data_IF_069941941195
#
_entry.id   IF_069941941195
#
_cell.length_a   1.000
_cell.length_b   1.000
_cell.length_c   1.000
_cell.angle_alpha   90.00
_cell.angle_beta   90.00
_cell.angle_gamma   90.00
#
_symmetry.space_group_name_H-M   'P 1'
#
loop_
_entity.id
_entity.type
_entity.pdbx_description
1 polymer ?
#
# COMPACT_ATOMS: atom_id res chain seq x y z
N UNK A 1 10.58 -21.82 -10.44
CA UNK A 1 10.76 -20.79 -11.23
C UNK A 1 9.62 -20.45 -12.95
N UNK A 2 9.30 -21.63 -13.06
CA UNK A 2 8.41 -22.06 -14.32
C UNK A 2 6.93 -21.57 -14.05
N UNK A 3 6.89 -22.15 -13.10
CA UNK A 3 4.88 -21.55 -12.97
C UNK A 3 4.63 -20.41 -12.21
N UNK A 4 5.55 -19.33 -11.86
CA UNK A 4 4.90 -17.91 -12.07
C UNK A 4 5.18 -17.17 -13.30
N UNK A 5 5.71 -17.92 -14.27
CA UNK A 5 5.82 -17.08 -15.36
C UNK A 5 4.46 -17.22 -16.41
N UNK A 6 3.81 -18.69 -16.31
CA UNK A 6 2.47 -18.48 -16.65
C UNK A 6 1.19 -18.57 -15.86
N UNK A 7 1.32 -18.24 -14.61
CA UNK A 7 0.28 -17.73 -13.38
C UNK A 7 -0.07 -16.25 -13.92
N UNK A 8 0.59 -15.33 -14.37
CA UNK A 8 0.57 -14.13 -14.16
C UNK A 8 0.17 -13.75 -15.87
N UNK A 9 0.54 -14.22 -16.52
CA UNK A 9 -0.15 -13.72 -18.06
C UNK A 9 -1.63 -14.27 -17.89
N UNK A 10 -2.32 -15.42 -17.34
CA UNK A 10 -3.33 -16.22 -16.80
C UNK A 10 -4.28 -14.76 -16.40
N UNK A 11 -3.94 -14.60 -15.04
CA UNK A 11 -4.71 -13.83 -14.34
C UNK A 11 -4.86 -12.40 -15.13
N UNK A 12 -3.62 -11.51 -15.66
CA UNK A 12 -3.98 -10.41 -16.69
C UNK A 12 -5.16 -10.44 -18.26
N UNK A 13 -4.70 -11.84 -18.71
CA UNK A 13 -5.69 -12.11 -19.59
C UNK A 13 -7.34 -12.90 -19.01
N UNK A 14 -7.30 -13.26 -17.95
CA UNK A 14 -8.10 -13.22 -17.70
C UNK A 14 -9.42 -11.69 -17.18
N UNK A 15 -8.50 -11.25 -16.68
CA UNK A 15 -8.70 -9.46 -16.69
C UNK A 15 -9.25 -8.66 -17.89
N UNK A 16 -8.32 -8.98 -18.57
CA UNK A 16 -8.73 -8.36 -20.47
C UNK A 16 -9.99 -8.84 -21.10
N UNK A 17 -9.71 -10.37 -20.80
CA UNK A 17 -11.04 -11.50 -21.21
C UNK A 17 -12.65 -11.29 -20.30
N UNK A 18 -12.24 -11.22 -19.47
CA UNK A 18 -13.69 -10.79 -18.25
C UNK A 18 -14.34 -9.49 -18.92
N UNK A 19 -13.35 -8.25 -19.48
CA UNK A 19 -13.67 -6.96 -20.04
C UNK A 19 -13.47 -6.99 -21.64
N UNK A 20 -13.07 -8.12 -21.95
CA UNK A 20 -13.72 -8.31 -23.99
C UNK A 20 -15.07 -9.52 -23.88
N UNK A 21 -15.16 -10.42 -23.12
CA UNK A 21 -16.63 -11.75 -23.39
C UNK A 21 -17.69 -10.61 -22.95
N UNK A 22 -18.04 -9.28 -22.53
CA UNK A 22 -19.14 -8.30 -22.06
C UNK A 22 -19.62 -7.62 -23.45
N UNK A 23 -18.35 -8.14 -24.52
CA UNK A 23 -18.67 -7.13 -25.80
C UNK A 23 -20.33 -7.62 -26.82
N UNK A 24 -21.13 -6.73 -26.49
CA UNK A 24 -22.29 -7.84 -27.62
C UNK A 24 -21.35 -7.59 -28.96
N UNK A 25 -22.15 -8.49 -29.55
CA UNK A 25 -21.80 -9.09 -30.72
C UNK A 25 -22.23 -8.44 -32.09
N UNK A 26 -22.56 -7.40 -31.45
CA UNK A 26 -22.76 -6.23 -32.46
C UNK A 26 -21.94 -4.73 -32.53
N UNK A 27 -21.00 -4.87 -33.89
CA UNK A 27 -19.94 -3.37 -33.87
C UNK A 27 -20.94 -2.42 -33.07
N UNK A 28 -20.99 -1.40 -32.16
CA UNK A 28 -21.05 -0.16 -31.97
C UNK A 28 -21.21 0.60 -33.15
N UNK A 29 -22.42 1.28 -33.94
CA UNK A 29 -22.41 2.56 -34.32
C UNK A 29 -21.53 3.53 -33.51
N UNK A 30 -20.60 5.14 -34.34
CA UNK A 30 -19.51 5.74 -33.78
C UNK A 30 -20.10 6.48 -32.67
N UNK A 31 -21.26 6.34 -32.39
CA UNK A 31 -21.73 7.23 -30.87
C UNK A 31 -21.77 6.31 -29.98
N UNK A 32 -21.81 4.77 -29.85
CA UNK A 32 -22.10 4.31 -28.88
C UNK A 32 -20.65 3.85 -28.37
N UNK A 33 -19.75 3.86 -29.35
CA UNK A 33 -18.27 3.34 -28.76
C UNK A 33 -17.74 4.50 -27.46
N UNK A 34 -17.78 5.72 -27.47
CA UNK A 34 -17.55 6.76 -26.77
C UNK A 34 -18.30 6.56 -25.56
N UNK A 35 -19.64 6.02 -25.88
CA UNK A 35 -20.39 5.31 -24.32
C UNK A 35 -19.82 4.72 -23.96
N UNK A 36 -19.69 3.34 -24.35
CA UNK A 36 -19.31 2.21 -24.25
C UNK A 36 -17.74 2.62 -23.16
N UNK A 37 -17.01 2.65 -24.37
CA UNK A 37 -15.36 3.27 -23.73
C UNK A 37 -15.69 4.14 -22.34
N UNK A 38 -16.15 4.81 -22.53
CA UNK A 38 -16.68 5.89 -21.29
C UNK A 38 -16.72 5.12 -19.68
N UNK A 39 -17.70 3.82 -19.85
CA UNK A 39 -17.80 3.29 -19.09
C UNK A 39 -17.11 2.07 -18.46
N UNK A 40 -16.70 1.68 -18.76
CA UNK A 40 -15.28 0.82 -18.52
C UNK A 40 -13.71 1.47 -18.05
N UNK A 41 -13.85 2.31 -18.96
CA UNK A 41 -12.48 3.55 -18.41
C UNK A 41 -12.05 3.55 -17.05
N UNK A 42 -13.51 3.93 -16.10
CA UNK A 42 -12.98 3.82 -14.35
C UNK A 42 -12.68 2.34 -14.05
N UNK A 43 -12.98 1.75 -14.49
CA UNK A 43 -13.22 0.06 -13.79
C UNK A 43 -11.46 -0.11 -14.24
N UNK A 44 -10.79 -0.03 -15.60
CA UNK A 44 -9.65 -0.23 -15.94
C UNK A 44 -8.41 1.01 -14.94
N UNK A 45 -9.09 2.39 -14.18
CA UNK A 45 -8.11 2.77 -13.64
C UNK A 45 -8.37 2.19 -12.33
N UNK A 46 -9.38 1.62 -11.69
CA UNK A 46 -9.51 1.15 -10.53
C UNK A 46 -8.37 -0.07 -10.37
N UNK A 47 -8.47 -1.05 -11.29
CA UNK A 47 -7.72 -2.02 -11.04
C UNK A 47 -6.20 -1.27 -11.17
N UNK A 48 -5.48 -0.37 -11.83
CA UNK A 48 -4.39 -0.35 -11.94
C UNK A 48 -3.50 -0.02 -10.66
N UNK A 49 -3.86 0.56 -9.62
CA UNK A 49 -3.32 0.73 -8.34
C UNK A 49 -3.03 -0.65 -7.86
N UNK A 50 -4.27 -1.59 -7.45
CA UNK A 50 -3.84 -3.24 -7.11
C UNK A 50 -3.08 -3.76 -8.09
N UNK A 51 -3.36 -3.78 -9.11
CA UNK A 51 -2.15 -4.36 -10.36
C UNK A 51 -0.75 -4.11 -10.06
N UNK A 52 -0.92 -2.37 -9.80
CA UNK A 52 0.74 -2.28 -9.51
C UNK A 52 1.33 -2.76 -7.75
N UNK A 53 0.52 -2.69 -6.72
CA UNK A 53 0.93 -2.78 -5.98
C UNK A 53 1.32 -4.32 -5.86
N UNK A 54 0.66 -5.48 -6.73
CA UNK A 54 0.93 -6.80 -6.57
C UNK A 54 2.18 -6.96 -7.31
N UNK A 55 2.09 -6.49 -8.26
CA UNK A 55 3.09 -6.55 -9.48
C UNK A 55 4.65 -6.51 -8.74
N UNK A 56 4.37 -4.60 -8.09
CA UNK A 56 5.87 -4.36 -7.15
C UNK A 56 5.87 -5.45 -5.52
N UNK A 57 4.63 -6.16 -5.09
CA UNK A 57 5.00 -7.61 -4.40
C UNK A 57 5.57 -8.43 -4.68
N UNK A 58 5.19 -8.91 -5.77
CA UNK A 58 6.09 -10.01 -6.80
C UNK A 58 7.21 -9.84 -7.80
N UNK A 59 7.01 -8.79 -7.53
CA UNK A 59 8.41 -8.92 -8.41
C UNK A 59 9.81 -8.51 -7.50
N UNK A 60 9.36 -7.59 -6.39
CA UNK A 60 10.27 -7.29 -5.49
C UNK A 60 10.93 -8.40 -4.27
N UNK A 61 11.81 -9.28 -4.81
CA UNK A 61 12.24 -10.31 -3.99
C UNK A 61 13.39 -9.96 -2.95
N UNK A 62 12.85 -10.11 -1.72
CA UNK A 62 14.07 -9.47 -0.39
C UNK A 62 15.10 -10.54 -0.67
N UNK A 63 15.42 -10.24 -1.77
CA UNK A 63 17.32 -11.44 -1.81
C UNK A 63 18.03 -11.11 -0.69
N UNK A 64 17.73 -10.02 0.25
CA UNK A 64 18.74 -9.26 0.99
C UNK A 64 18.07 -9.79 2.59
N UNK A 65 16.88 -9.76 2.84
CA UNK A 65 16.59 -10.32 4.15
C UNK A 65 16.06 -11.59 4.46
N UNK A 66 16.02 -12.77 3.16
CA UNK A 66 15.65 -13.93 3.57
C UNK A 66 16.53 -14.67 4.77
N UNK A 67 17.44 -13.74 5.49
CA UNK A 67 18.17 -13.92 6.33
C UNK A 67 17.04 -14.59 7.68
N UNK A 68 17.44 -15.66 8.23
CA UNK A 68 15.97 -15.53 9.25
C UNK A 68 16.70 -14.99 10.68
N UNK A 69 15.82 -14.45 11.13
CA UNK A 69 15.66 -13.96 12.57
C UNK A 69 15.51 -15.83 13.44
N UNK A 70 16.07 -15.34 14.37
CA UNK A 70 16.40 -16.89 15.21
C UNK A 70 14.92 -17.01 16.01
N UNK A 71 14.32 -18.36 15.89
CA UNK A 71 12.90 -18.84 16.66
C UNK A 71 12.76 -18.78 17.68
N UNK A 72 12.97 -17.49 18.47
CA UNK A 72 12.69 -16.73 19.52
C UNK A 72 11.84 -16.14 20.00
N UNK A 73 11.23 -15.52 18.53
CA UNK A 73 10.04 -14.80 18.73
C UNK A 73 8.70 -15.87 18.33
N UNK A 74 8.11 -16.35 19.64
CA UNK A 74 6.63 -16.61 19.19
C UNK A 74 5.71 -15.43 19.38
N UNK A 75 5.37 -15.24 18.12
CA UNK A 75 4.70 -14.27 18.00
C UNK A 75 3.78 -14.12 19.28
N UNK A 76 2.64 -13.32 20.03
CA UNK A 76 1.72 -13.25 20.41
C UNK A 76 0.86 -14.21 20.12
N UNK A 77 0.29 -15.24 21.50
CA UNK A 77 -0.75 -15.68 20.69
C UNK A 77 -2.10 -14.89 20.09
N UNK A 78 -2.15 -13.58 19.91
CA UNK A 78 -2.87 -12.68 19.76
C UNK A 78 -2.28 -11.30 19.33
N UNK A 79 -1.96 -11.34 18.17
CA UNK A 79 -1.79 -9.81 17.71
C UNK A 79 -2.68 -8.48 17.69
N UNK A 80 -2.48 -7.38 17.65
CA UNK A 80 -3.63 -6.42 17.72
C UNK A 80 -3.48 -6.06 15.63
N UNK A 81 -3.04 -6.98 15.08
CA UNK A 81 -3.43 -7.00 13.69
C UNK A 81 -4.62 -7.92 13.14
N UNK A 82 -4.35 -8.79 14.46
CA UNK A 82 -5.60 -9.75 14.08
C UNK A 82 -7.42 -9.53 14.51
N UNK A 83 -7.78 -7.96 15.18
CA UNK A 83 -8.65 -7.65 15.66
C UNK A 83 -8.68 -6.38 14.35
N UNK A 84 -7.51 -5.39 14.13
CA UNK A 84 -7.43 -4.23 13.60
C UNK A 84 -8.07 -4.53 11.82
N UNK A 85 -7.58 -5.76 11.41
CA UNK A 85 -8.01 -5.97 10.08
C UNK A 85 -9.47 -6.06 9.79
N UNK A 86 -10.07 -6.40 11.32
CA UNK A 86 -11.58 -5.79 10.60
C UNK A 86 -12.67 -5.03 11.10
N UNK A 87 -11.62 -3.83 11.30
CA UNK A 87 -12.09 -2.44 12.18
C UNK A 87 -13.13 -1.65 11.21
N UNK A 88 -12.59 -1.63 9.89
CA UNK A 88 -13.27 -1.32 8.45
C UNK A 88 -14.79 -1.98 8.95
N UNK A 89 -14.85 -3.05 8.45
CA UNK A 89 -16.04 -3.58 8.63
C UNK A 89 -16.78 -3.76 9.08
N UNK A 90 -16.09 -3.23 10.57
CA UNK A 90 -17.14 -3.08 11.75
C UNK A 90 -17.59 -1.78 11.80
N UNK A 91 -17.27 -0.75 11.14
CA UNK A 91 -17.59 0.48 11.12
C UNK A 91 -18.29 0.54 10.44
N UNK A 92 -18.25 0.25 8.81
CA UNK A 92 -19.18 -0.03 7.85
C UNK A 92 -20.51 -0.55 8.27
N UNK A 93 -20.37 -2.02 8.42
CA UNK A 93 -22.07 -2.52 9.42
C UNK A 93 -22.19 -1.52 10.09
N UNK A 94 -21.58 -1.23 11.10
CA UNK A 94 -22.22 -0.39 12.44
C UNK A 94 -23.20 1.23 11.95
N UNK A 95 -22.33 2.02 10.71
CA UNK A 95 -23.40 2.92 10.32
C UNK A 95 -24.29 2.13 9.87
N UNK A 96 -24.18 1.17 8.87
CA UNK A 96 -25.35 0.78 7.81
C UNK A 96 -26.44 0.54 8.86
N UNK A 97 -25.89 -0.14 10.14
CA UNK A 97 -27.33 -0.70 11.01
C UNK A 97 -27.84 0.70 12.07
N UNK A 98 -26.94 1.24 12.25
CA UNK A 98 -27.20 2.80 12.77
C UNK A 98 -28.06 3.61 11.53
N UNK A 99 -28.40 3.47 11.01
CA UNK A 99 -29.32 3.76 9.61
C UNK A 99 -28.64 4.84 8.59
N UNK A 100 -27.39 5.11 8.85
CA UNK A 100 -26.81 5.86 8.06
C UNK A 100 -26.88 5.20 6.77
N UNK A 101 -27.29 5.88 5.26
CA UNK A 101 -27.11 5.94 4.25
C UNK A 101 -25.97 5.93 3.25
N UNK A 102 -25.80 4.25 2.98
CA UNK A 102 -24.57 4.57 1.70
C UNK A 102 -24.92 4.28 0.63
N UNK A 103 -23.39 3.77 -0.11
CA UNK A 103 -23.66 3.75 -1.77
C UNK A 103 -24.71 2.81 -2.26
N UNK A 104 -24.93 1.67 -1.67
CA UNK A 104 -25.37 0.68 -1.59
C UNK A 104 -26.87 0.45 -0.60
N UNK A 105 -27.91 -0.57 -0.87
CA UNK A 105 -29.29 -1.32 -0.06
C UNK A 105 -28.29 -1.94 0.93
N UNK A 106 -28.81 -2.76 1.67
CA UNK A 106 -28.21 -3.96 2.59
C UNK A 106 -28.22 -4.90 1.35
N UNK A 107 -28.85 -4.96 -0.11
CA UNK A 107 -28.89 -6.86 -0.47
C UNK A 107 -27.49 -6.29 -1.31
N UNK A 108 -27.52 -5.36 -1.99
CA UNK A 108 -26.25 -4.99 -3.12
C UNK A 108 -24.91 -5.06 -2.45
N UNK A 109 -24.67 -4.63 -1.08
CA UNK A 109 -23.69 -4.21 -0.57
C UNK A 109 -23.25 -5.69 -0.07
N UNK A 110 -24.24 -6.83 1.01
CA UNK A 110 -24.22 -7.65 1.27
C UNK A 110 -23.55 -8.77 0.10
N UNK A 111 -23.98 -8.72 -0.92
CA UNK A 111 -24.11 -9.43 -2.08
C UNK A 111 -22.46 -9.21 -2.83
N UNK A 112 -22.46 -7.88 -3.09
CA UNK A 112 -20.70 -7.58 -3.53
C UNK A 112 -19.80 -7.46 -2.48
N UNK A 113 -20.04 -7.23 -1.06
CA UNK A 113 -19.04 -7.86 -0.14
C UNK A 113 -18.56 -9.33 0.18
N UNK A 114 -19.69 -10.27 0.06
CA UNK A 114 -19.93 -11.74 -0.33
C UNK A 114 -18.79 -11.78 -1.79
N UNK A 115 -19.11 -11.06 -2.89
CA UNK A 115 -17.96 -11.78 -3.91
C UNK A 115 -16.49 -10.95 -3.64
N UNK A 116 -16.34 -10.22 -3.26
CA UNK A 116 -15.19 -9.44 -2.11
C UNK A 116 -14.50 -10.72 -1.65
N UNK A 117 -15.18 -10.73 -0.27
CA UNK A 117 -14.61 -11.84 0.39
C UNK A 117 -13.67 -13.35 -0.01
N UNK A 118 -15.15 -13.88 -1.11
CA UNK A 118 -14.92 -15.19 -2.13
C UNK A 118 -13.21 -15.08 -2.99
N UNK A 119 -13.34 -13.89 -3.45
CA UNK A 119 -12.51 -13.16 -4.55
C UNK A 119 -11.05 -13.25 -4.09
N UNK A 120 -11.10 -12.55 -2.79
CA UNK A 120 -9.73 -12.18 -1.89
C UNK A 120 -9.29 -13.33 -1.27
N UNK A 121 -10.02 -14.42 -0.99
CA UNK A 121 -9.50 -16.02 -0.03
C UNK A 121 -9.31 -16.90 -1.13
N UNK A 122 -10.46 -16.77 -2.65
CA UNK A 122 -9.95 -17.47 -3.73
C UNK A 122 -8.20 -16.88 -4.47
N UNK A 123 -8.06 -16.06 -4.08
CA UNK A 123 -6.74 -15.66 -4.94
C UNK A 123 -5.73 -15.76 -4.01
N UNK A 124 -6.06 -15.27 -2.49
CA UNK A 124 -4.63 -15.62 -1.56
C UNK A 124 -4.34 -16.82 -1.38
N UNK A 125 -5.73 -17.92 -0.96
CA UNK A 125 -5.37 -19.17 -0.84
C UNK A 125 -4.56 -19.77 -2.34
N UNK A 126 -4.96 -19.71 -3.44
CA UNK A 126 -4.26 -20.60 -4.55
C UNK A 126 -2.86 -19.75 -4.58
N UNK A 127 -2.44 -18.49 -4.34
CA UNK A 127 -1.45 -18.10 -4.14
C UNK A 127 -0.08 -18.97 -3.22
N UNK A 128 -0.70 -19.10 -1.86
CA UNK A 128 0.05 -19.46 -0.72
C UNK A 128 0.15 -20.74 -1.48
N UNK A 129 -0.66 -21.68 -1.97
CA UNK A 129 -0.15 -23.07 -2.76
C UNK A 129 0.47 -23.20 -3.47
N UNK A 130 0.71 -22.16 -4.57
CA UNK A 130 1.66 -22.33 -5.71
C UNK A 130 2.64 -21.47 -5.43
N UNK A 131 2.77 -20.34 -4.48
CA UNK A 131 4.16 -19.65 -4.41
C UNK A 131 5.16 -20.50 -2.93
N UNK A 132 4.60 -21.21 -2.54
CA UNK A 132 4.71 -21.51 -0.88
C UNK A 132 6.69 -21.22 -0.25
N UNK A 133 6.33 -19.82 -0.45
CA UNK A 133 7.34 -18.87 0.38
C UNK A 133 7.00 -18.76 1.92
N UNK A 134 8.59 -19.31 2.27
CA UNK A 134 8.81 -19.08 3.53
C UNK A 134 8.80 -18.08 4.34
N UNK A 135 8.09 -17.79 5.60
CA UNK A 135 8.08 -16.48 6.51
C UNK A 135 9.19 -16.17 7.28
N UNK A 136 9.44 -15.18 7.30
CA UNK A 136 10.81 -13.96 7.76
C UNK A 136 11.21 -14.97 9.14
N UNK A 137 10.08 -15.70 10.36
CA UNK A 137 10.10 -16.30 11.31
C UNK A 137 10.29 -17.87 11.24
N UNK A 138 10.28 -18.36 9.81
CA UNK A 138 10.29 -20.33 9.56
C UNK A 138 9.48 -20.54 10.11
N UNK A 139 8.49 -20.22 10.43
CA UNK A 139 6.89 -21.20 11.24
C UNK A 139 6.17 -21.80 10.13
N UNK A 140 6.32 -21.20 8.55
CA UNK A 140 5.84 -21.74 7.98
C UNK A 140 6.21 -21.19 6.47
N UNK A 141 5.26 -22.10 5.46
CA UNK A 141 5.98 -21.96 4.14
C UNK A 141 4.36 -21.32 3.53
N UNK A 142 3.73 -20.34 4.07
CA UNK A 142 2.41 -19.60 3.76
C UNK A 142 2.75 -18.33 3.32
N UNK A 143 4.01 -17.42 3.69
CA UNK A 143 4.17 -15.86 3.84
C UNK A 143 3.60 -15.35 2.21
N UNK A 144 3.93 -15.92 1.47
CA UNK A 144 2.92 -15.16 0.46
C UNK A 144 1.55 -15.44 -0.45
N UNK A 145 0.97 -14.58 -0.35
CA UNK A 145 0.56 -13.13 0.05
C UNK A 145 0.23 -13.75 1.64
N UNK A 146 0.14 -11.46 1.88
CA UNK A 146 -0.30 -11.68 3.88
C UNK A 146 -1.73 -11.38 3.28
N UNK A 147 -2.36 -12.64 4.50
CA UNK A 147 -3.67 -12.55 4.24
C UNK A 147 -4.30 -11.09 5.14
N UNK A 148 -3.79 -11.41 6.12
CA UNK A 148 -4.35 -10.42 7.38
C UNK A 148 -4.26 -8.51 6.20
N UNK A 149 -2.86 -8.80 5.81
CA UNK A 149 -3.12 -7.55 5.16
C UNK A 149 -4.18 -6.96 3.52
N UNK A 150 -4.45 -8.59 2.63
CA UNK A 150 -5.31 -8.79 2.24
C UNK A 150 -6.87 -8.28 2.65
N UNK A 151 -7.00 -9.04 3.86
CA UNK A 151 -8.37 -8.45 4.16
C UNK A 151 -8.29 -6.93 4.96
N UNK A 152 -7.24 -6.56 5.93
CA UNK A 152 -7.89 -5.04 6.00
C UNK A 152 -8.05 -4.06 5.21
N UNK A 153 -6.84 -4.49 3.93
CA UNK A 153 -7.07 -3.53 3.15
C UNK A 153 -8.84 -3.97 2.11
N UNK A 154 -9.17 -4.70 1.87
CA UNK A 154 -10.36 -5.23 1.44
C UNK A 154 -11.79 -4.29 2.25
N UNK A 155 -11.76 -5.10 3.88
CA UNK A 155 -12.30 -4.13 4.33
C UNK A 155 -12.54 -2.70 4.44
N UNK A 156 -11.19 -2.06 4.06
CA UNK A 156 -11.08 -0.43 3.84
C UNK A 156 -12.04 -0.49 2.55
N UNK A 157 -11.60 -1.01 1.70
CA UNK A 157 -11.90 -0.62 0.74
C UNK A 157 -13.37 -0.64 0.23
N UNK A 158 -14.10 -1.62 0.91
CA UNK A 158 -15.71 -2.13 0.83
C UNK A 158 -16.16 -0.43 1.87
N UNK A 159 -15.79 0.07 2.98
CA UNK A 159 -16.22 1.29 3.71
C UNK A 159 -15.97 2.50 2.99
N UNK A 160 -14.14 2.44 1.99
CA UNK A 160 -14.08 3.76 1.28
C UNK A 160 -15.46 3.95 0.62
N UNK A 161 -15.93 2.70 -0.49
CA UNK A 161 -16.75 2.47 -1.53
C UNK A 161 -18.64 2.73 -1.17
N UNK A 162 -18.82 2.07 0.19
CA UNK A 162 -19.82 2.61 0.71
C UNK A 162 -19.95 3.76 1.26
N UNK A 163 -19.03 4.55 2.15
CA UNK A 163 -19.02 5.84 2.98
C UNK A 163 -18.21 6.43 2.52
N UNK A 164 -16.91 6.33 2.32
CA UNK A 164 -15.60 7.04 1.85
C UNK A 164 -16.27 7.98 1.13
N UNK A 165 -16.69 7.78 -0.12
CA UNK A 165 -16.85 8.63 -1.33
C UNK A 165 -18.18 8.97 -1.36
N UNK A 166 -19.17 8.69 -0.33
CA UNK A 166 -20.51 9.12 -0.26
C UNK A 166 -20.89 9.70 0.63
N UNK A 167 -20.32 9.76 1.98
CA UNK A 167 -20.47 10.67 3.12
C UNK A 167 -19.26 11.16 3.51
N UNK A 168 -18.22 10.92 3.68
CA UNK A 168 -16.96 11.32 3.73
C UNK A 168 -15.53 10.81 4.31
N UNK A 169 -14.53 11.07 3.31
CA UNK A 169 -13.51 10.80 2.90
C UNK A 169 -12.59 10.65 3.84
N UNK A 170 -12.95 11.02 5.48
CA UNK A 170 -12.25 10.69 6.18
C UNK A 170 -12.54 9.44 6.77
N UNK A 171 -13.11 8.84 6.37
CA UNK A 171 -13.90 7.35 6.89
C UNK A 171 -12.87 6.64 5.99
N UNK A 172 -12.58 6.62 4.46
CA UNK A 172 -11.27 6.23 3.75
C UNK A 172 -10.00 6.23 4.28
N UNK A 173 -9.71 7.78 4.62
CA UNK A 173 -8.23 7.60 5.46
C UNK A 173 -8.26 6.62 7.26
N UNK A 174 -9.62 7.00 7.74
CA UNK A 174 -9.41 5.87 8.82
C UNK A 174 -9.28 4.28 8.55
N UNK A 175 -10.08 3.72 7.34
CA UNK A 175 -9.99 2.54 7.42
C UNK A 175 -8.73 1.99 6.26
N UNK A 176 -8.33 3.03 5.29
CA UNK A 176 -6.90 2.84 5.02
C UNK A 176 -5.67 3.01 6.12
N UNK A 177 -6.07 3.56 6.96
CA UNK A 177 -5.09 4.04 7.56
C UNK A 177 -4.93 2.69 8.96
N UNK A 178 -6.07 2.37 9.30
CA UNK A 178 -6.26 0.64 9.56
C UNK A 178 -5.60 -0.03 9.05
N UNK A 179 -5.84 0.04 8.09
CA UNK A 179 -5.71 -1.22 6.89
C UNK A 179 -3.67 -1.40 6.82
N UNK A 180 -3.30 -0.21 6.78
CA UNK A 180 -1.90 0.33 6.43
C UNK A 180 -1.15 -0.50 7.90
N UNK A 181 -1.69 -0.09 8.81
CA UNK A 181 -1.49 -0.46 11.00
C UNK A 181 -1.09 -2.02 10.34
N UNK A 182 -1.96 -2.40 10.34
CA UNK A 182 -2.43 -3.68 10.17
C UNK A 182 -1.17 -4.62 9.86
N UNK A 183 -0.62 -4.04 8.52
CA UNK A 183 0.02 -4.54 7.21
C UNK A 183 1.53 -4.57 8.00
N UNK A 184 2.01 -3.17 8.33
CA UNK A 184 2.97 -2.84 9.25
C UNK A 184 3.04 -3.76 10.51
N UNK A 185 1.89 -3.98 11.77
CA UNK A 185 1.88 -5.00 12.56
C UNK A 185 2.81 -6.43 11.80
N UNK A 186 1.97 -6.81 11.25
CA UNK A 186 2.81 -8.38 10.29
C UNK A 186 4.12 -8.18 10.04
N UNK A 187 4.87 -7.23 9.57
CA UNK A 187 5.56 -6.75 9.29
C UNK A 187 6.72 -6.89 10.88
N UNK A 188 6.42 -6.16 11.20
CA UNK A 188 7.46 -5.58 12.70
C UNK A 188 7.08 -7.35 13.23
N UNK A 189 6.32 -8.08 13.43
CA UNK A 189 6.08 -9.09 14.33
C UNK A 189 6.85 -10.78 13.26
N UNK A 190 7.75 -10.13 12.63
CA UNK A 190 8.17 -11.64 11.32
C UNK A 190 7.29 -12.36 10.82
N UNK A 191 6.13 -11.83 10.83
CA UNK A 191 4.94 -12.65 9.94
C UNK A 191 5.12 -12.31 8.53
N UNK A 192 5.12 -11.74 7.85
CA UNK A 192 4.94 -11.40 6.68
C UNK A 192 6.43 -10.30 5.88
N UNK A 193 6.69 -10.87 4.91
CA UNK A 193 7.34 -9.64 4.07
C UNK A 193 6.87 -8.74 3.85
N UNK A 194 7.28 -7.61 3.46
CA UNK A 194 7.37 -5.98 3.00
C UNK A 194 6.32 -6.53 1.64
N UNK A 195 7.38 -7.42 0.46
CA UNK A 195 6.58 -7.89 -0.67
C UNK A 195 5.29 -8.54 -0.50
N UNK A 196 4.84 -9.83 0.95
CA UNK A 196 4.08 -10.06 1.16
C UNK A 196 2.57 -9.16 1.44
N UNK A 197 3.17 -8.08 2.05
CA UNK A 197 1.84 -6.93 2.55
C UNK A 197 1.50 -6.23 1.48
N UNK A 198 2.31 -6.02 0.26
CA UNK A 198 2.01 -5.12 -1.01
C UNK A 198 1.31 -6.01 -1.65
N UNK A 199 1.61 -7.42 -1.74
CA UNK A 199 0.81 -8.07 -2.46
C UNK A 199 -0.72 -8.58 -2.45
N UNK A 200 -0.50 -8.73 -1.29
CA UNK A 200 -1.93 -8.48 -0.09
C UNK A 200 -2.60 -7.23 0.10
N UNK A 201 -1.96 -6.55 -0.30
CA UNK A 201 -2.76 -4.88 -0.15
C UNK A 201 -3.68 -5.15 -1.54
N UNK A 202 -3.01 -5.17 -2.76
CA UNK A 202 -3.11 -5.05 -4.13
C UNK A 202 -4.27 -6.09 -4.24
N UNK A 203 -4.34 -7.47 -3.65
CA UNK A 203 -5.13 -8.31 -3.94
C UNK A 203 -6.17 -8.12 -2.92
N UNK A 204 -6.59 -7.18 -1.68
CA UNK A 204 -7.59 -6.69 -0.93
C UNK A 204 -8.40 -5.84 -1.65
N UNK A 205 -7.83 -4.73 -2.41
CA UNK A 205 -8.07 -3.71 -3.09
C UNK A 205 -8.82 -4.05 -4.37
N UNK A 206 -8.34 -5.51 -5.50
CA UNK A 206 -8.89 -5.76 -6.57
C UNK A 206 -10.14 -6.31 -6.15
N UNK A 207 -10.10 -7.19 -5.44
CA UNK A 207 -11.17 -8.13 -4.63
C UNK A 207 -12.38 -7.16 -4.97
N UNK A 208 -12.61 -5.79 -4.15
CA UNK A 208 -13.52 -5.27 -3.74
C UNK A 208 -13.83 -4.46 -5.09
N UNK A 209 -12.90 -4.02 -6.07
CA UNK A 209 -13.03 -3.36 -7.54
C UNK A 209 -13.80 -4.32 -8.23
N UNK A 210 -13.49 -5.17 -8.04
CA UNK A 210 -13.82 -6.93 -9.37
C UNK A 210 -15.61 -7.04 -8.55
N UNK A 211 -16.07 -6.93 -7.30
CA UNK A 211 -16.94 -7.22 -6.90
C UNK A 211 -17.92 -6.07 -6.99
N UNK A 212 -17.61 -4.90 -7.10
CA UNK A 212 -18.43 -3.92 -7.26
C UNK A 212 -18.67 -3.52 -8.93
N UNK A 213 -17.55 -3.73 -9.63
CA UNK A 213 -18.44 -4.29 -10.93
C UNK A 213 -18.89 -5.59 -11.51
N UNK A 214 -19.06 -6.18 -10.64
CA UNK A 214 -20.16 -7.45 -10.86
C UNK A 214 -21.14 -6.79 -10.25
N UNK A 215 -21.23 -6.29 -9.30
CA UNK A 215 -22.65 -5.40 -8.97
C UNK A 215 -23.27 -4.41 -9.69
N UNK A 216 -22.56 -3.57 -10.80
CA UNK A 216 -22.95 -2.94 -11.50
C UNK A 216 -23.67 -3.73 -12.86
N UNK A 217 -22.91 -4.49 -13.15
CA UNK A 217 -23.61 -5.23 -13.75
C UNK A 217 -24.44 -6.20 -14.05
N UNK A 218 -24.40 -6.82 -12.27
CA UNK A 218 -26.12 -7.56 -11.63
C UNK A 218 -27.15 -6.52 -11.93
N UNK A 219 -27.11 -5.38 -10.79
CA UNK A 219 -28.13 -4.39 -10.23
C UNK A 219 -27.92 -3.34 -11.56
N UNK A 220 -27.03 -2.89 -12.25
CA UNK A 220 -26.81 -1.94 -12.97
C UNK A 220 -27.46 -0.09 -11.75
N UNK A 221 -28.18 0.60 -11.92
CA UNK A 221 -28.40 1.47 -11.28
C UNK A 221 -29.57 1.53 -10.13
N UNK A 222 -30.14 0.44 -9.79
CA UNK A 222 -31.12 -0.34 -9.04
C UNK A 222 -30.24 -0.46 -7.78
N UNK A 223 -30.67 -0.52 -6.70
CA UNK A 223 -30.48 -0.58 -5.35
C UNK A 223 -29.46 0.51 -4.64
N UNK A 224 -28.75 1.80 -5.51
CA UNK A 224 -28.17 2.87 -5.66
C UNK A 224 -29.11 3.53 -3.77
N UNK A 225 -27.95 3.78 -3.25
CA UNK A 225 -28.86 4.66 -1.89
C UNK A 225 -28.23 5.85 -2.36
N UNK A 226 -26.81 6.47 -1.60
CA UNK A 226 -26.21 7.54 -1.78
C UNK A 226 -25.78 7.97 -2.73
N UNK A 227 -25.42 8.72 -4.05
CA UNK A 227 -25.23 8.62 -5.26
C UNK A 227 -23.34 9.41 -4.32
N UNK A 228 -22.38 8.75 -5.03
CA UNK A 228 -21.20 9.58 -4.77
C UNK A 228 -20.96 11.21 -4.59
N UNK A 229 -20.14 11.37 -3.48
CA UNK A 229 -20.02 12.84 -3.58
C UNK A 229 -19.70 13.41 -5.23
N UNK A 230 -19.95 14.56 -5.11
CA UNK A 230 -19.99 14.93 -6.23
C UNK A 230 -18.21 15.96 -6.45
N UNK A 231 -17.44 15.84 -7.68
CA UNK A 231 -16.31 16.11 -7.67
C UNK A 231 -15.93 17.29 -7.08
N UNK A 232 -14.83 17.83 -6.37
CA UNK A 232 -14.37 19.30 -6.09
C UNK A 232 -14.32 19.67 -6.97
N UNK A 233 -14.77 20.55 -7.30
CA UNK A 233 -14.24 21.76 -8.60
C UNK A 233 -12.70 21.94 -7.86
N UNK A 234 -11.61 21.74 -9.33
CA UNK A 234 -10.26 21.68 -9.32
C UNK A 234 -9.50 22.68 -8.33
N UNK A 235 -10.47 23.42 -7.37
CA UNK A 235 -9.95 24.56 -6.37
C UNK A 235 -10.09 23.96 -5.20
N UNK A 236 -10.83 22.95 -4.58
CA UNK A 236 -11.14 22.56 -3.60
C UNK A 236 -10.66 21.14 -2.99
N UNK A 237 -9.68 20.60 -3.93
CA UNK A 237 -8.68 19.65 -3.10
C UNK A 237 -7.50 20.18 -2.89
N UNK A 238 -7.72 20.65 -1.40
CA UNK A 238 -6.51 21.53 -0.94
C UNK A 238 -5.44 20.85 0.35
N UNK A 239 -6.38 19.58 0.71
CA UNK A 239 -5.57 18.55 1.17
C UNK A 239 -5.67 17.38 0.39
N UNK A 240 -4.28 16.85 0.86
CA UNK A 240 -3.95 15.43 0.42
C UNK A 240 -3.55 14.80 1.62
N UNK A 241 -3.85 13.29 1.85
CA UNK A 241 -3.54 12.33 2.56
C UNK A 241 -2.50 10.92 1.33
N UNK A 242 -1.63 10.98 2.00
CA UNK A 242 -0.87 9.94 1.39
C UNK A 242 -0.49 8.95 2.06
N UNK A 243 -0.31 7.31 1.88
CA UNK A 243 0.19 6.44 2.19
C UNK A 243 1.82 6.49 1.14
N UNK A 244 2.44 6.10 2.10
CA UNK A 244 3.99 6.16 0.94
C UNK A 244 5.11 5.44 1.27
N UNK A 245 5.44 4.41 0.30
CA UNK A 245 6.30 3.14 0.18
C UNK A 245 7.40 4.20 -0.56
N UNK A 246 8.70 3.74 -0.12
CA UNK A 246 10.01 4.40 -0.92
C UNK A 246 10.93 3.14 -0.31
N UNK A 247 11.85 2.63 -2.27
CA UNK A 247 12.68 2.14 -1.93
C UNK A 247 14.10 2.63 -2.10
N UNK A 248 14.70 1.39 -1.26
CA UNK A 248 16.03 2.33 -1.63
C UNK A 248 17.07 1.97 -3.17
N UNK A 249 17.21 2.71 -3.85
CA UNK A 249 17.53 2.12 -5.04
C UNK A 249 19.25 1.62 -4.79
N UNK A 250 19.44 2.82 -4.82
CA UNK A 250 21.26 3.35 -4.88
C UNK A 250 21.79 3.84 -3.57
N UNK A 251 22.70 3.50 -2.85
CA UNK A 251 22.90 3.82 -1.85
C UNK A 251 24.02 4.63 -1.80
N UNK A 252 24.61 5.73 -1.52
CA UNK A 252 25.39 6.42 -1.31
C UNK A 252 26.64 6.34 0.08
N UNK A 253 26.95 5.47 0.55
CA UNK A 253 27.62 5.13 2.23
C UNK A 253 28.57 6.29 2.21
N UNK A 254 28.30 7.16 3.22
CA UNK A 254 29.31 7.85 3.77
C UNK A 254 30.54 7.67 4.93
N UNK A 255 31.53 7.45 5.14
CA UNK A 255 32.24 6.14 5.90
C UNK A 255 32.49 7.12 7.08
N UNK A 256 31.77 6.77 8.08
CA UNK A 256 31.82 7.52 9.51
C UNK A 256 32.62 7.06 10.64
N UNK A 257 33.48 6.37 10.25
CA UNK A 257 34.36 5.98 11.48
C UNK A 257 33.39 4.55 12.59
N UNK A 258 32.06 4.44 12.53
CA UNK A 258 31.49 4.30 13.66
C UNK A 258 31.16 2.90 13.38
N UNK A 259 31.55 1.99 11.93
CA UNK A 259 31.49 0.90 11.49
C UNK A 259 30.02 0.63 11.21
N UNK A 260 29.36 1.57 10.61
CA UNK A 260 28.03 1.43 10.25
C UNK A 260 27.72 0.89 8.70
N UNK A 261 28.90 0.99 8.03
CA UNK A 261 29.07 0.46 7.14
C UNK A 261 28.35 -0.38 6.32
N UNK A 262 28.31 -1.78 7.21
CA UNK A 262 27.13 -2.67 6.87
C UNK A 262 25.93 -2.51 7.01
N UNK A 263 25.38 -1.31 7.70
CA UNK A 263 23.68 -1.21 7.86
C UNK A 263 23.57 -0.31 6.25
N UNK A 264 22.31 -0.21 5.81
CA UNK A 264 22.09 0.06 4.65
C UNK A 264 20.32 0.28 4.89
N UNK A 265 20.59 1.40 4.42
CA UNK A 265 18.49 1.56 4.35
C UNK A 265 17.89 0.37 2.92
N UNK A 266 16.92 -0.36 3.62
CA UNK A 266 16.44 -1.31 2.62
C UNK A 266 14.91 -0.20 2.32
N UNK A 267 13.91 0.33 2.71
CA UNK A 267 13.09 0.82 2.00
C UNK A 267 12.24 1.78 3.29
N UNK A 268 11.49 2.82 2.92
CA UNK A 268 10.75 3.84 3.96
C UNK A 268 9.50 3.88 3.47
N UNK A 269 8.63 3.62 5.09
CA UNK A 269 7.04 3.53 4.33
C UNK A 269 6.35 4.35 5.38
N UNK A 270 5.57 5.03 5.26
CA UNK A 270 4.93 6.31 6.47
C UNK A 270 3.41 7.05 5.95
N UNK A 271 3.12 7.87 5.98
CA UNK A 271 1.85 8.83 6.03
C UNK A 271 2.39 10.43 5.69
N UNK A 272 2.23 10.84 4.39
CA UNK A 272 2.36 12.27 4.43
C UNK A 272 0.95 12.82 4.40
N UNK A 273 0.66 14.14 5.12
CA UNK A 273 -0.29 14.97 5.17
C UNK A 273 0.06 16.48 4.31
N UNK A 274 -0.51 16.68 3.37
CA UNK A 274 -0.03 18.19 2.40
C UNK A 274 -1.35 19.08 1.99
N UNK A 275 -0.99 20.10 2.65
CA UNK A 275 -2.11 21.11 2.37
C UNK A 275 -1.71 22.15 1.18
N UNK A 276 -2.04 21.91 0.54
CA UNK A 276 -1.86 23.10 -1.01
C UNK A 276 -3.40 23.92 -1.36
N UNK A 277 -2.78 24.77 -1.23
CA UNK A 277 -3.80 26.13 -1.33
C UNK A 277 -3.75 26.49 -2.63
N UNK A 278 -2.97 26.42 -3.77
CA UNK A 278 -2.88 26.18 -4.89
C UNK A 278 -1.65 25.19 -5.48
N UNK A 279 -0.61 25.71 -6.46
CA UNK A 279 0.39 24.38 -6.93
C UNK A 279 1.26 23.72 -6.52
N UNK A 280 1.41 24.87 -5.00
CA UNK A 280 2.41 24.63 -3.71
C UNK A 280 1.73 24.90 -2.66
N UNK A 281 2.53 24.07 -1.29
CA UNK A 281 2.01 24.07 -0.09
C UNK A 281 2.50 23.17 0.88
N UNK A 282 2.40 23.30 1.95
CA UNK A 282 2.98 22.57 3.71
C UNK A 282 2.76 21.45 3.26
N UNK A 283 3.80 20.60 3.52
CA UNK A 283 3.90 19.15 3.56
C UNK A 283 3.97 18.43 5.12
N UNK A 284 3.58 17.13 5.52
CA UNK A 284 4.65 17.14 6.42
C UNK A 284 4.45 15.27 6.17
N UNK A 285 5.51 14.99 6.56
CA UNK A 285 5.41 13.45 6.68
C UNK A 285 5.97 12.78 8.16
N UNK A 286 5.51 11.56 8.12
CA UNK A 286 6.09 10.79 9.33
C UNK A 286 6.01 8.98 9.11
N UNK A 287 7.20 8.55 9.43
CA UNK A 287 7.18 7.48 9.10
C UNK A 287 8.49 6.50 9.34
N UNK A 288 8.26 5.21 9.26
CA UNK A 288 10.18 4.78 9.87
C UNK A 288 10.35 4.00 8.27
N UNK A 289 12.45 4.08 8.39
CA UNK A 289 13.08 3.75 7.44
C UNK A 289 13.87 2.22 7.99
N UNK A 290 13.29 0.83 7.24
CA UNK A 290 13.96 0.08 7.61
C UNK A 290 15.42 -0.41 6.81
N UNK A 291 16.41 -0.97 8.17
CA UNK A 291 17.64 -0.89 7.62
C UNK A 291 17.83 -2.37 7.14
N UNK A 292 18.65 -2.78 6.40
CA UNK A 292 19.29 -4.22 6.29
C UNK A 292 21.46 -4.23 6.44
N UNK A 293 21.39 -5.53 6.97
CA UNK A 293 22.44 -5.68 7.23
C UNK A 293 23.25 -5.85 5.77
N UNK A 294 24.17 -5.82 5.49
CA UNK A 294 25.18 -6.06 4.27
C UNK A 294 26.81 -6.78 4.64
N UNK A 295 26.85 -6.93 5.57
CA UNK A 295 28.11 -7.34 6.50
C UNK A 295 28.69 -8.68 5.81
N UNK A 296 29.43 -9.14 5.66
CA UNK A 296 30.24 -10.78 5.23
C UNK A 296 29.12 -12.06 6.45
N UNK A 297 29.01 -11.33 7.37
CA UNK A 297 28.51 -13.26 8.70
C UNK A 297 27.05 -12.57 9.00
N UNK A 298 26.48 -13.52 9.19
CA UNK A 298 24.81 -13.49 9.74
C UNK A 298 24.82 -12.80 10.89
N UNK A 299 23.51 -12.07 10.96
CA UNK A 299 23.26 -11.17 12.50
C UNK A 299 22.33 -12.05 12.90
N UNK A 300 22.24 -12.07 14.25
CA UNK A 300 21.55 -13.04 15.19
C UNK A 300 21.27 -11.62 16.57
N UNK A 301 19.85 -11.29 16.12
CA UNK A 301 19.02 -10.21 16.82
C UNK A 301 19.11 -10.56 18.88
N UNK A 302 19.75 -10.15 19.67
CA UNK A 302 19.78 -10.75 20.86
C UNK A 302 18.82 -9.90 21.82
N UNK A 303 17.87 -9.03 21.43
CA UNK A 303 17.02 -8.65 21.68
C UNK A 303 15.88 -9.02 21.08
N UNK A 304 15.54 -10.11 20.25
CA UNK A 304 14.48 -10.51 19.27
C UNK A 304 14.27 -9.57 18.79
N UNK A 305 14.66 -8.04 18.63
CA UNK A 305 13.50 -7.09 17.55
C UNK A 305 14.00 -7.21 16.50
N UNK A 306 13.56 -7.26 15.02
CA UNK A 306 13.97 -7.55 13.58
C UNK A 306 14.98 -6.01 13.64
N UNK A 307 15.93 -6.16 13.04
CA UNK A 307 16.52 -5.19 11.94
C UNK A 307 16.46 -3.65 12.37
N UNK A 308 17.57 -2.58 12.55
CA UNK A 308 16.88 -1.29 13.09
C UNK A 308 15.80 -0.36 12.43
N UNK A 309 15.39 -0.15 12.75
CA UNK A 309 14.05 0.74 12.09
C UNK A 309 14.27 2.09 12.99
N UNK A 310 14.71 3.13 11.83
CA UNK A 310 14.72 4.49 12.47
C UNK A 310 13.13 5.54 12.17
N UNK A 311 12.19 5.97 13.07
CA UNK A 311 11.27 6.84 12.95
C UNK A 311 11.98 7.91 12.44
N UNK A 312 11.23 8.53 11.83
CA UNK A 312 11.07 10.24 11.14
C UNK A 312 10.04 10.69 11.17
N UNK A 313 10.64 12.14 11.68
CA UNK A 313 9.01 12.97 11.30
C UNK A 313 9.58 14.47 10.33
N UNK A 314 9.21 14.43 9.04
CA UNK A 314 9.84 15.60 8.56
C UNK A 314 8.57 16.65 8.08
N UNK A 315 8.93 18.16 8.06
CA UNK A 315 8.09 18.89 6.78
C UNK A 315 8.96 19.85 6.39
N UNK A 316 7.79 20.34 5.22
CA UNK A 316 8.41 21.14 4.04
C UNK A 316 7.18 21.39 3.17
N UNK A 317 8.04 21.19 1.97
CA UNK A 317 6.83 22.21 0.71
C UNK A 317 6.30 20.96 -0.08
N UNK A 318 5.40 20.69 -0.79
CA UNK A 318 5.28 19.84 -1.67
C UNK A 318 4.43 21.06 -2.69
N UNK A 319 4.76 20.21 -3.97
CA UNK A 319 3.85 20.99 -4.91
C UNK A 319 3.40 20.14 -6.39
N UNK A 320 2.16 20.46 -6.63
CA UNK A 320 1.56 19.90 -7.52
C UNK A 320 1.36 20.60 -9.02
N UNK A 321 1.05 20.50 -10.06
CA UNK A 321 1.42 20.86 -11.57
C UNK A 321 0.31 19.73 -12.15
N UNK A 322 -1.07 20.26 -12.03
CA UNK A 322 -1.84 19.18 -12.83
C UNK A 322 -1.14 19.46 -14.75
N UNK A 323 -1.39 18.26 -15.35
CA UNK A 323 -1.23 17.98 -16.86
C UNK A 323 -2.56 17.16 -17.41
N UNK A 324 -3.46 18.17 -17.85
CA UNK A 324 -5.26 17.67 -18.24
C UNK A 324 -5.62 17.60 -16.92
N UNK A 325 -7.06 16.59 -17.19
CA UNK A 325 -7.78 16.38 -16.27
C UNK A 325 -7.47 14.75 -15.55
N UNK A 326 -6.24 14.36 -15.47
CA UNK A 326 -5.84 12.65 -14.69
C UNK A 326 -4.46 12.41 -14.50
N UNK A 327 -3.53 13.48 -15.38
CA UNK A 327 -2.02 13.30 -14.95
C UNK A 327 -1.64 14.37 -13.65
N UNK A 328 -0.88 14.59 -13.14
CA UNK A 328 -0.29 15.85 -12.33
C UNK A 328 1.50 15.25 -11.85
N UNK A 329 2.22 15.95 -12.39
CA UNK A 329 3.50 15.97 -11.45
C UNK A 329 3.41 16.62 -10.18
N UNK A 330 4.50 15.69 -8.93
CA UNK A 330 4.32 15.86 -8.15
C UNK A 330 5.90 16.37 -7.92
N UNK A 331 6.11 17.36 -7.12
CA UNK A 331 7.48 17.44 -6.17
C UNK A 331 7.26 17.75 -4.99
N UNK A 332 8.25 17.24 -3.98
CA UNK A 332 8.66 17.65 -2.95
C UNK A 332 10.06 18.05 -2.65
N UNK A 333 9.81 18.67 -1.42
CA UNK A 333 11.16 18.93 -0.39
C UNK A 333 10.97 19.19 0.99
N UNK A 334 11.31 18.36 1.78
CA UNK A 334 11.12 18.14 3.36
C UNK A 334 12.50 17.52 3.50
N UNK A 335 12.33 18.30 5.35
CA UNK A 335 12.92 18.35 5.69
C UNK A 335 12.90 18.02 7.48
N UNK A 336 13.84 17.01 8.02
CA UNK A 336 13.15 16.98 9.53
C UNK A 336 14.55 15.94 10.44
N UNK A 337 14.05 14.93 11.50
CA UNK A 337 14.69 14.67 11.73
C UNK A 337 14.09 12.78 12.51
N UNK A 338 15.65 12.25 12.30
CA UNK A 338 15.12 10.58 12.47
C UNK A 338 15.32 10.38 14.09
N UNK A 339 14.77 9.88 14.54
CA UNK A 339 14.85 9.45 15.80
C UNK A 339 16.18 8.41 16.22
N UNK A 340 16.69 8.24 17.20
CA UNK A 340 17.84 7.29 17.95
C UNK A 340 17.19 6.23 18.31
N UNK A 341 18.05 5.19 17.66
CA UNK A 341 17.87 4.11 17.41
C UNK A 341 18.85 2.63 17.95
N UNK A 342 18.40 1.95 18.68
CA UNK A 342 19.47 1.05 19.82
C UNK A 342 19.02 -0.66 19.18
N UNK A 343 20.08 -1.30 18.88
CA UNK A 343 19.68 -2.58 18.39
C UNK A 343 21.41 -3.47 19.09
N UNK A 344 21.01 -4.59 19.46
CA UNK A 344 22.03 -5.42 19.94
C UNK A 344 21.91 -6.57 19.21
N UNK A 345 22.69 -7.34 18.41
CA UNK A 345 23.15 -8.64 17.65
C UNK A 345 24.26 -8.85 17.92
N UNK A 346 24.25 -10.21 17.61
CA UNK A 346 25.58 -11.33 17.51
C UNK A 346 25.82 -11.62 16.15
N UNK A 347 26.77 -11.35 15.68
CA UNK A 347 27.77 -11.40 14.54
C UNK A 347 29.05 -12.10 14.24
N UNK A 348 29.17 -13.02 13.64
CA UNK A 348 30.40 -13.78 13.72
C UNK A 348 30.41 -14.54 15.40
N UNK A 349 30.16 -14.80 15.75
CA UNK A 349 30.29 -15.36 17.65
C UNK A 349 30.56 -13.96 18.46
N UNK A 350 30.21 -12.58 18.32
CA UNK A 350 30.81 -11.52 18.34
C UNK A 350 29.46 -10.84 18.78
N UNK A 351 29.47 -10.21 19.94
CA UNK A 351 28.00 -9.22 20.59
C UNK A 351 28.21 -7.94 20.16
N UNK A 352 27.54 -7.53 19.36
CA UNK A 352 27.95 -5.92 18.81
C UNK A 352 26.57 -5.06 18.88
N UNK A 353 26.61 -4.01 20.29
CA UNK A 353 25.70 -2.51 19.91
C UNK A 353 25.55 -1.97 18.77
N UNK A 354 24.82 -1.83 17.99
CA UNK A 354 24.81 -0.63 16.92
C UNK A 354 23.88 0.47 17.74
N UNK A 355 24.18 1.83 18.10
CA UNK A 355 23.21 2.71 17.74
C UNK A 355 23.06 3.81 16.70
N UNK A 356 21.91 4.17 16.45
CA UNK A 356 22.33 4.94 15.58
C UNK A 356 21.83 6.06 15.99
N UNK A 357 22.65 7.23 16.36
CA UNK A 357 22.01 8.25 17.03
C UNK A 357 20.90 9.24 16.30
N UNK A 358 20.15 10.24 16.76
CA UNK A 358 19.43 10.57 16.50
C UNK A 358 19.99 11.66 14.85
N UNK A 359 19.19 12.45 14.23
CA UNK A 359 19.85 13.04 12.98
C UNK A 359 18.67 13.98 12.32
N UNK A 360 19.22 14.61 11.40
CA UNK A 360 18.36 15.38 10.36
C UNK A 360 18.43 14.38 9.19
N UNK A 361 17.35 14.53 8.39
CA UNK A 361 16.97 14.12 7.40
C UNK A 361 16.30 15.07 6.62
N UNK A 362 16.95 14.91 4.98
CA UNK A 362 16.44 15.52 3.89
C UNK A 362 15.19 15.12 2.27
N UNK A 363 14.32 15.06 1.87
CA UNK A 363 13.78 14.03 1.52
C UNK A 363 13.71 15.02 0.13
N UNK A 364 13.80 14.83 -0.76
CA UNK A 364 13.45 15.60 -2.15
C UNK A 364 12.69 14.17 -3.04
N UNK A 365 11.38 14.74 -3.67
CA UNK A 365 10.93 13.72 -4.64
C UNK A 365 9.88 14.84 -5.64
N UNK A 366 10.23 13.93 -7.20
CA UNK A 366 9.87 14.01 -8.32
C UNK A 366 8.50 13.01 -8.79
N UNK A 367 7.50 13.13 -9.29
CA UNK A 367 7.40 12.06 -9.50
C UNK A 367 5.89 12.53 -10.50
N UNK A 368 5.14 11.41 -11.25
CA UNK A 368 3.78 11.42 -11.27
C UNK A 368 2.40 11.07 -11.06
N UNK A 369 1.59 11.61 -11.18
CA UNK A 369 0.70 10.93 -10.09
C UNK A 369 -0.86 10.87 -11.13
N UNK A 370 -1.57 9.69 -11.39
CA UNK A 370 -2.62 9.72 -12.00
C UNK A 370 -3.93 9.52 -11.03
N UNK A 371 -5.04 9.92 -11.47
CA UNK A 371 -6.44 9.74 -11.01
C UNK A 371 -6.68 8.79 -11.40
N UNK A 372 -7.11 8.01 -10.13
CA UNK A 372 -7.85 6.85 -10.03
C UNK A 372 -9.41 7.17 -9.92
N UNK A 373 -9.68 7.62 -8.94
CA UNK A 373 -11.16 8.31 -8.44
C UNK A 373 -11.08 9.63 -9.00
N UNK A 374 -12.28 10.08 -8.35
CA UNK A 374 -13.01 11.49 -7.75
C UNK A 374 -12.14 12.09 -6.98
N UNK A 375 -11.43 11.16 -5.92
CA UNK A 375 -10.70 11.88 -4.67
C UNK A 375 -9.17 11.08 -4.57
N UNK A 376 -9.44 9.78 -5.35
CA UNK A 376 -7.84 8.52 -4.95
C UNK A 376 -7.12 9.04 -6.44
N UNK A 377 -5.69 9.08 -5.94
CA UNK A 377 -4.41 9.33 -6.85
C UNK A 377 -3.35 8.15 -6.62
N UNK A 378 -2.59 7.63 -7.65
CA UNK A 378 -1.83 6.93 -7.56
C UNK A 378 -0.47 7.92 -7.83
N UNK A 379 0.40 7.80 -7.23
CA UNK A 379 1.78 8.29 -7.76
C UNK A 379 2.47 7.45 -7.57
N UNK A 380 3.58 7.99 -8.90
CA UNK A 380 5.71 6.97 -8.66
C UNK A 380 6.43 8.28 -8.71
N UNK A 381 7.22 7.97 -7.42
CA UNK A 381 7.80 9.07 -7.30
C UNK A 381 9.41 8.44 -7.06
N UNK A 382 10.21 9.27 -7.96
CA UNK A 382 11.69 9.25 -7.40
C UNK A 382 12.33 10.28 -6.90
N UNK A 383 13.33 10.27 -6.28
CA UNK A 383 14.07 11.04 -5.14
C UNK A 383 15.24 10.84 -4.37
N UNK A 384 15.84 11.60 -3.65
CA UNK A 384 16.70 11.55 -3.26
C UNK A 384 16.42 11.76 -1.60
N UNK A 385 17.22 11.01 -0.47
CA UNK A 385 16.99 11.10 0.97
C UNK A 385 18.78 11.20 1.53
N UNK A 386 18.82 12.23 2.06
CA UNK A 386 19.92 12.29 3.20
C UNK A 386 19.94 12.56 4.60
N UNK A 387 20.83 11.57 4.94
CA UNK A 387 20.48 11.30 6.12
C UNK A 387 22.00 11.73 7.02
N UNK A 388 22.03 12.73 7.38
CA UNK A 388 23.12 13.88 8.57
C UNK A 388 24.57 12.75 8.28
N UNK A 389 24.39 11.70 9.21
CA UNK A 389 25.68 11.06 9.89
C UNK A 389 26.07 9.95 8.35
N UNK A 390 25.19 9.07 7.48
CA UNK A 390 25.66 8.16 7.22
C UNK A 390 24.89 7.79 5.59
N UNK A 391 23.90 8.29 5.12
CA UNK A 391 23.26 7.61 3.76
C UNK A 391 23.35 8.92 2.68
N UNK A 392 23.59 8.95 1.77
CA UNK A 392 23.06 9.73 0.88
C UNK A 392 22.16 8.66 -0.55
N UNK A 393 20.91 8.53 -1.02
CA UNK A 393 20.20 7.51 -1.63
C UNK A 393 19.26 7.73 -1.96
N UNK A 394 18.98 7.03 -3.38
CA UNK A 394 18.54 7.67 -4.11
C UNK A 394 17.00 6.16 -4.19
N UNK A 395 15.61 6.93 -3.83
CA UNK A 395 14.33 6.60 -4.01
C UNK A 395 13.69 6.19 -5.28
N UNK A 396 12.96 4.85 -5.12
CA UNK A 396 11.96 5.32 -5.97
C UNK A 396 10.63 4.59 -5.21
N UNK A 397 9.92 5.05 -5.00
CA UNK A 397 8.39 4.95 -3.94
C UNK A 397 7.08 5.28 -4.73
N UNK A 398 6.30 4.63 -4.39
CA UNK A 398 4.93 4.89 -4.71
C UNK A 398 4.31 5.09 -3.58
N UNK A 399 2.86 5.79 -4.00
CA UNK A 399 1.78 6.58 -3.37
C UNK A 399 0.58 6.32 -3.13
N UNK A 400 -0.34 6.19 -2.60
CA UNK A 400 -1.88 6.31 -2.57
C UNK A 400 -2.18 7.37 -2.02
N UNK A 401 -3.13 8.52 -3.01
CA UNK A 401 -3.65 9.57 -2.37
C UNK A 401 -4.75 9.90 -2.21
N UNK A 402 -5.08 10.29 -0.88
CA UNK A 402 -7.02 10.55 -1.11
C UNK A 402 -6.95 11.84 -0.66
N UNK A 403 -7.29 13.20 -1.48
CA UNK A 403 -8.05 14.19 -1.97
C UNK A 403 -8.84 15.11 -0.85
N UNK A 404 -9.30 15.98 -0.60
CA UNK A 404 -10.82 16.83 0.05
C UNK A 404 -10.35 17.90 -0.11
#
# INVERSE_FOLDING_TARGET
>A
MSSFRTIFPILLLCTLRLSAEGLPATVPTSGDSAVFIGRYIPTLRATALPAAMFITGAAYRDNVTERPVTREFRAAERSAADYLQFSPAVLMLGLKACGVEGRSDWQRMLVTDAISVVAMAGATGGLKYTVRRERPDRSSRTSFPSGHTARAFMTATMLHKEYGETLSPWLSVAGYGAAAATGLLRVKENNHWVSDMLAGAGIGIYSVELAYTLGELLYGDSRIGRPPLQEPSGRDNRWRFSLCTDFYMSIMSVNDGYGHEHLKPAYSTGIEASYMPWYLGAAVYAGFTRLKWTGPHDIIPRDGKPLPEMLSVCAGVAGRIPIGNRLTIDGRLMGGKYMESRHAFTTAGKDVEVRLPEGRRIMTGLGFSIRTDARSELSVMAGTEMYEITWGAFTLGTRYNITF
#
